data_IF_919195572152
#
_entry.id   IF_919195572152
#
_cell.length_a   1.000
_cell.length_b   1.000
_cell.length_c   1.000
_cell.angle_alpha   90.00
_cell.angle_beta   90.00
_cell.angle_gamma   90.00
#
_symmetry.space_group_name_H-M   'P 1'
#
loop_
_entity.id
_entity.type
_entity.pdbx_description
1 polymer ?
#
# COMPACT_ATOMS: atom_id res chain seq x y z
N UNK A 1 9.76 12.00 -20.20
CA UNK A 1 9.17 13.44 -19.31
C UNK A 1 7.88 12.20 -18.65
N UNK A 2 8.60 12.63 -17.28
CA UNK A 2 7.83 11.84 -16.26
C UNK A 2 6.07 12.15 -16.38
N UNK A 3 5.35 11.93 -16.79
CA UNK A 3 3.79 12.30 -16.75
C UNK A 3 3.70 12.41 -14.99
N UNK A 4 3.75 12.99 -13.97
CA UNK A 4 3.31 12.11 -12.61
C UNK A 4 1.87 11.90 -12.56
N UNK A 5 1.48 11.40 -12.30
CA UNK A 5 -0.20 10.59 -12.07
C UNK A 5 -1.00 11.55 -11.63
N UNK A 6 -2.01 12.52 -12.45
CA UNK A 6 -2.61 13.42 -12.17
C UNK A 6 -3.73 12.75 -10.65
N UNK A 7 -3.94 11.58 -10.48
CA UNK A 7 -4.95 11.28 -9.60
C UNK A 7 -3.98 11.10 -8.26
N UNK A 8 -2.73 10.85 -9.06
CA UNK A 8 -1.66 10.99 -7.59
C UNK A 8 -1.86 12.31 -6.57
N UNK A 9 -1.51 13.20 -8.02
CA UNK A 9 -1.01 14.38 -7.81
C UNK A 9 -2.35 15.02 -6.87
N UNK A 10 -3.52 14.89 -7.04
CA UNK A 10 -4.89 15.17 -6.85
C UNK A 10 -5.19 14.91 -5.06
N UNK A 11 -4.42 13.67 -5.11
CA UNK A 11 -4.60 12.82 -3.75
C UNK A 11 -4.07 13.66 -2.76
N UNK A 12 -2.55 13.96 -3.05
CA UNK A 12 -1.73 14.29 -2.16
C UNK A 12 -2.12 15.98 -2.12
N UNK A 13 -2.60 17.14 -2.82
CA UNK A 13 -3.23 18.34 -2.63
C UNK A 13 -4.21 18.30 -1.38
N UNK A 14 -5.25 16.88 -1.87
CA UNK A 14 -6.33 17.13 -0.89
C UNK A 14 -6.04 16.64 0.97
N UNK A 15 -4.92 16.06 1.06
CA UNK A 15 -4.20 15.44 2.44
C UNK A 15 -3.40 16.84 2.35
N UNK A 16 -3.24 17.46 1.73
CA UNK A 16 -1.71 18.67 2.05
C UNK A 16 -3.02 19.44 2.85
N UNK A 17 -4.03 20.28 2.27
CA UNK A 17 -5.03 20.61 2.80
C UNK A 17 -5.75 20.11 3.93
N UNK A 18 -5.93 18.84 3.75
CA UNK A 18 -6.99 18.05 5.26
C UNK A 18 -6.20 18.23 6.03
N UNK A 19 -4.78 18.08 6.31
CA UNK A 19 -3.60 17.78 7.37
C UNK A 19 -3.55 19.41 7.87
N UNK A 20 -4.01 20.85 7.29
CA UNK A 20 -3.41 21.58 7.83
C UNK A 20 -2.00 21.92 7.25
N UNK A 21 -1.47 21.23 6.49
CA UNK A 21 0.39 21.23 6.53
C UNK A 21 0.75 22.33 5.92
N UNK A 22 1.42 23.55 6.79
CA UNK A 22 1.84 24.76 6.76
C UNK A 22 3.53 24.75 6.28
N UNK A 23 4.30 24.10 6.37
CA UNK A 23 5.90 23.97 5.90
C UNK A 23 5.61 22.45 5.16
N UNK A 24 6.12 22.81 3.86
CA UNK A 24 6.34 21.96 2.75
C UNK A 24 7.23 21.06 3.08
N UNK A 25 8.07 21.22 3.54
CA UNK A 25 9.64 20.98 3.96
C UNK A 25 9.14 19.81 5.06
N UNK A 26 7.89 19.73 5.94
CA UNK A 26 8.05 18.83 7.06
C UNK A 26 7.30 17.56 6.46
N UNK A 27 7.06 16.05 7.47
CA UNK A 27 6.82 15.00 6.99
C UNK A 27 5.48 15.01 6.30
N UNK A 28 5.33 13.97 5.88
CA UNK A 28 3.71 13.97 5.23
C UNK A 28 3.02 12.94 6.33
N UNK A 29 3.91 12.06 6.77
CA UNK A 29 3.55 11.10 7.84
C UNK A 29 4.44 11.65 9.37
N UNK A 30 4.19 12.93 10.03
CA UNK A 30 4.43 13.41 11.03
C UNK A 30 4.04 12.74 12.36
N UNK A 31 4.68 12.47 13.18
CA UNK A 31 4.14 11.82 14.79
C UNK A 31 3.55 13.43 15.15
N UNK A 32 2.73 13.33 16.68
CA UNK A 32 2.33 14.52 16.85
C UNK A 32 3.21 15.56 17.35
N UNK A 33 3.77 15.02 17.64
CA UNK A 33 5.51 16.37 18.45
C UNK A 33 5.80 17.22 17.32
N UNK A 34 5.49 16.75 15.82
CA UNK A 34 6.32 17.27 14.84
C UNK A 34 7.69 16.92 14.56
N UNK A 35 8.57 16.04 15.24
CA UNK A 35 9.77 15.89 15.66
C UNK A 35 10.59 14.90 14.54
N UNK A 36 9.65 13.81 14.01
CA UNK A 36 9.85 12.36 13.68
C UNK A 36 9.01 11.67 13.29
N UNK A 37 8.98 11.21 11.66
CA UNK A 37 8.07 10.48 11.17
C UNK A 37 7.37 9.03 12.54
N UNK A 38 6.17 9.25 11.84
CA UNK A 38 4.80 7.65 12.74
C UNK A 38 6.12 6.19 12.25
N UNK A 39 6.08 5.62 13.56
CA UNK A 39 6.45 4.51 13.45
C UNK A 39 5.48 3.79 12.76
N UNK A 40 6.16 2.11 12.15
CA UNK A 40 4.93 1.12 11.42
C UNK A 40 4.13 0.50 12.63
N UNK A 41 4.25 0.53 13.90
CA UNK A 41 3.52 -0.06 14.66
C UNK A 41 2.14 0.88 14.81
N UNK A 42 2.70 2.28 15.21
CA UNK A 42 1.37 3.23 15.60
C UNK A 42 0.81 2.99 13.77
N UNK A 43 1.23 3.20 12.66
CA UNK A 43 0.46 3.19 11.80
C UNK A 43 -0.59 1.71 11.78
N UNK A 44 0.13 0.02 12.16
CA UNK A 44 -0.61 -1.01 11.83
C UNK A 44 -1.93 -0.15 13.17
N UNK A 45 -1.68 -0.09 14.23
CA UNK A 45 -2.43 0.30 15.45
C UNK A 45 -3.87 1.05 15.18
N UNK A 46 -3.26 2.08 14.09
CA UNK A 46 -4.19 3.01 13.64
C UNK A 46 -5.19 2.28 12.43
N UNK A 47 -4.90 1.37 11.76
CA UNK A 47 -5.35 0.60 10.68
C UNK A 47 -6.22 -0.48 11.44
N UNK A 48 -6.33 -0.48 12.69
CA UNK A 48 -6.49 -1.66 13.01
C UNK A 48 -8.03 -0.94 13.52
N UNK A 49 -7.75 -0.02 13.69
CA UNK A 49 -8.94 1.48 14.55
C UNK A 49 -9.88 1.56 13.93
N UNK A 50 -9.22 1.73 12.52
CA UNK A 50 -9.65 1.88 11.19
C UNK A 50 -10.90 0.97 10.75
N UNK A 51 -10.02 -0.38 10.67
CA UNK A 51 -10.75 -1.80 10.51
C UNK A 51 -12.10 -1.82 11.10
N UNK A 52 -11.94 -1.83 12.50
CA UNK A 52 -13.15 -1.90 13.92
C UNK A 52 -13.99 -0.87 13.27
N UNK A 53 -13.68 0.72 13.12
CA UNK A 53 -14.52 1.74 12.94
C UNK A 53 -15.82 1.33 11.78
N UNK A 54 -14.78 0.79 10.35
CA UNK A 54 -15.65 0.68 9.50
C UNK A 54 -16.27 -1.01 9.26
N UNK A 55 -16.08 -1.77 10.31
CA UNK A 55 -16.99 -3.25 9.87
C UNK A 55 -16.06 -3.70 9.01
N UNK A 56 -14.54 -3.32 9.09
CA UNK A 56 -14.53 -4.34 7.51
C UNK A 56 -14.22 -5.94 8.07
N UNK A 57 -14.51 -6.70 6.61
CA UNK A 57 -14.89 -7.80 6.83
C UNK A 57 -13.34 -9.26 6.35
N UNK A 58 -12.11 -8.00 7.14
CA UNK A 58 -11.20 -8.91 7.84
C UNK A 58 -11.13 -9.05 9.50
N UNK A 59 -10.22 -10.24 9.51
CA UNK A 59 -9.96 -9.96 11.02
C UNK A 59 -8.98 -8.66 11.94
N UNK A 60 -9.02 -8.23 12.61
CA UNK A 60 -8.55 -6.89 13.31
C UNK A 60 -6.81 -7.42 13.28
N UNK A 61 -6.69 -8.44 13.64
CA UNK A 61 -4.79 -8.93 14.04
C UNK A 61 -4.50 -9.03 12.61
N UNK A 62 -5.59 -9.25 11.50
CA UNK A 62 -5.10 -9.38 10.07
C UNK A 62 -4.56 -8.19 9.57
N UNK A 63 -4.76 -7.08 10.10
CA UNK A 63 -4.89 -6.02 9.51
C UNK A 63 -3.52 -4.98 9.46
N UNK A 64 -3.17 -4.60 8.58
CA UNK A 64 -1.42 -4.00 8.74
C UNK A 64 -1.36 -3.50 7.62
N UNK A 65 -0.25 -2.54 7.56
CA UNK A 65 0.39 -1.86 6.47
C UNK A 65 0.54 -2.55 5.13
N UNK A 66 1.08 -4.12 5.43
CA UNK A 66 0.89 -4.95 4.61
C UNK A 66 -0.25 -5.46 3.70
N UNK A 67 -1.17 -5.50 4.71
CA UNK A 67 -2.71 -5.95 3.70
C UNK A 67 -2.78 -5.33 2.43
N UNK A 68 -2.74 -3.53 2.72
CA UNK A 68 -2.21 -2.62 1.41
C UNK A 68 -1.86 -3.17 0.39
N UNK A 69 -0.43 -3.12 0.85
CA UNK A 69 0.32 -4.05 -0.52
C UNK A 69 0.18 -5.24 -1.12
N UNK A 70 -0.90 -6.16 -0.35
CA UNK A 70 -1.41 -7.13 -0.63
C UNK A 70 -1.85 -7.30 -1.54
N UNK A 71 -3.53 -6.32 -1.25
CA UNK A 71 -4.71 -5.91 -2.20
C UNK A 71 -3.94 -4.73 -3.36
N UNK A 72 -3.56 -3.86 -2.92
CA UNK A 72 -2.61 -3.36 -3.99
C UNK A 72 -1.94 -4.34 -5.22
N UNK A 73 -1.31 -4.78 -4.76
CA UNK A 73 -0.52 -6.40 -5.87
C UNK A 73 -1.79 -7.09 -6.26
N UNK A 74 -2.64 -7.72 -5.49
CA UNK A 74 -3.66 -8.52 -6.11
C UNK A 74 -4.57 -7.92 -7.20
N UNK A 75 -4.99 -6.54 -7.17
CA UNK A 75 -5.91 -5.66 -7.62
C UNK A 75 -4.84 -5.41 -9.02
N UNK A 76 -3.92 -5.13 -9.17
CA UNK A 76 -2.91 -5.13 -10.37
C UNK A 76 -3.02 -6.13 -11.50
N UNK A 77 -2.23 -7.40 -10.57
CA UNK A 77 -1.90 -8.43 -11.22
C UNK A 77 -3.56 -8.88 -11.58
N UNK A 78 -5.22 -8.79 -11.17
CA UNK A 78 -6.46 -9.08 -11.52
C UNK A 78 -6.27 -8.50 -12.92
N UNK A 79 -6.21 -7.05 -12.99
CA UNK A 79 -6.18 -5.69 -14.00
C UNK A 79 -5.25 -6.30 -15.47
N UNK A 80 -4.17 -7.01 -14.84
CA UNK A 80 -3.41 -7.21 -16.18
C UNK A 80 -3.52 -8.70 -16.07
N UNK A 81 -4.59 -9.11 -16.56
CA UNK A 81 -4.91 -10.78 -16.55
C UNK A 81 -4.35 -11.45 -16.18
N UNK A 82 -4.07 -11.78 -14.97
CA UNK A 82 -2.86 -12.68 -13.97
C UNK A 82 -1.60 -12.94 -15.03
N UNK A 83 -0.87 -11.85 -15.39
CA UNK A 83 0.13 -12.22 -16.51
C UNK A 83 1.35 -12.01 -15.44
N UNK A 84 1.95 -12.97 -16.27
CA UNK A 84 3.57 -13.39 -15.55
C UNK A 84 4.30 -12.19 -15.59
N UNK A 85 4.46 -11.18 -17.01
CA UNK A 85 4.37 -10.03 -16.75
C UNK A 85 4.28 -9.08 -15.56
N UNK A 86 3.25 -8.85 -15.33
CA UNK A 86 2.87 -8.04 -14.27
C UNK A 86 2.97 -8.52 -12.82
N UNK A 87 3.50 -9.96 -12.52
CA UNK A 87 4.47 -10.37 -11.50
C UNK A 87 5.78 -9.61 -11.35
N UNK A 88 6.35 -9.53 -12.41
CA UNK A 88 7.72 -9.29 -12.42
C UNK A 88 7.54 -7.51 -11.72
N UNK A 89 6.75 -7.01 -12.59
CA UNK A 89 6.68 -5.30 -12.73
C UNK A 89 6.24 -4.89 -11.06
N UNK A 90 5.59 -6.31 -10.27
CA UNK A 90 4.94 -6.21 -9.22
C UNK A 90 6.22 -6.35 -7.94
N UNK A 91 7.18 -7.09 -8.75
CA UNK A 91 8.73 -7.65 -7.37
C UNK A 91 9.17 -6.35 -7.80
N UNK A 92 9.48 -5.55 -8.99
CA UNK A 92 10.01 -4.51 -8.83
C UNK A 92 9.40 -3.60 -7.70
N UNK A 93 8.32 -3.41 -8.56
CA UNK A 93 7.80 -2.09 -7.43
C UNK A 93 7.53 -2.58 -5.98
N UNK A 94 7.27 -3.24 -5.80
CA UNK A 94 7.41 -3.90 -3.61
C UNK A 94 9.42 -4.19 -3.89
N UNK A 95 9.98 -4.07 -4.40
CA UNK A 95 11.49 -4.32 -4.29
C UNK A 95 11.96 -5.72 -3.37
N UNK A 96 11.41 -6.93 -4.52
CA UNK A 96 11.20 -8.12 -4.26
C UNK A 96 12.60 -8.51 -5.02
N UNK A 97 13.47 -9.54 -3.92
CA UNK A 97 14.48 -10.18 -5.14
C UNK A 97 14.45 -11.46 -5.99
N UNK A 98 13.37 -11.93 -6.32
CA UNK A 98 12.54 -12.98 -6.71
C UNK A 98 10.80 -12.66 -7.44
N UNK A 99 10.56 -13.56 -8.24
CA UNK A 99 9.47 -13.45 -8.41
C UNK A 99 8.42 -14.98 -7.40
N UNK A 100 9.18 -15.36 -6.86
CA UNK A 100 8.81 -16.20 -5.89
C UNK A 100 8.41 -15.43 -4.86
N UNK A 101 9.21 -14.45 -3.96
CA UNK A 101 9.19 -13.49 -3.15
C UNK A 101 7.03 -13.13 -3.58
N UNK A 102 7.32 -12.40 -4.76
CA UNK A 102 6.36 -11.62 -4.63
C UNK A 102 5.04 -12.91 -5.05
N UNK A 103 4.81 -13.93 -5.57
CA UNK A 103 3.64 -14.99 -5.49
C UNK A 103 3.71 -15.50 -4.14
N UNK A 104 4.37 -15.67 -2.99
CA UNK A 104 4.26 -15.92 -1.71
C UNK A 104 3.64 -14.65 -0.52
N UNK A 105 4.23 -13.04 -0.97
CA UNK A 105 3.47 -12.00 -0.57
C UNK A 105 2.05 -12.11 -1.40
N UNK A 106 1.58 -12.40 -2.19
CA UNK A 106 0.32 -12.02 -2.97
C UNK A 106 -0.54 -13.47 -2.37
N UNK A 107 0.10 -14.07 -1.62
CA UNK A 107 -0.62 -15.45 -1.36
C UNK A 107 -0.98 -16.16 -3.02
N UNK A 108 -0.60 -16.68 -4.19
CA UNK A 108 -0.66 -16.90 -5.26
C UNK A 108 -0.64 -18.56 -4.77
N UNK A 109 -1.66 -19.54 -5.48
CA UNK A 109 -2.11 -20.91 -5.49
C UNK A 109 -1.24 -20.89 -6.71
N UNK A 110 -0.90 -22.24 -6.42
CA UNK A 110 -0.64 -23.21 -7.59
C UNK A 110 -1.72 -23.28 -8.90
N UNK A 111 -2.75 -23.50 -8.40
CA UNK A 111 -4.21 -23.37 -9.25
C UNK A 111 -4.36 -22.23 -9.86
N UNK A 112 -3.95 -20.97 -9.58
CA UNK A 112 -3.74 -19.49 -9.47
C UNK A 112 -2.78 -19.36 -11.16
N UNK A 113 -1.86 -20.24 -11.40
CA UNK A 113 -0.85 -20.25 -12.55
C UNK A 113 -1.17 -21.00 -13.58
N UNK A 114 -1.72 -20.26 -14.34
CA UNK A 114 -2.10 -20.99 -16.16
C UNK A 114 -0.90 -21.15 -16.56
N UNK A 115 -0.70 -22.44 -16.72
CA UNK A 115 0.84 -22.73 -18.07
C UNK A 115 0.49 -21.65 -18.74
#
# INVERSE_FOLDING_TARGET
>A
MNQNNPQLIEIIHRLHNKLNIINDDELILINRFKDKSINIQYANRRLKEIAKKYNLKISVNSMSTHTFRKTLGRRVWAMNQYSEKSLIMLGDLFNHFSIGITKVYLGIKSQEIGD
#
